data_IF_357428411500
#
_entry.id   IF_357428411500
#
_cell.length_a   1.000
_cell.length_b   1.000
_cell.length_c   1.000
_cell.angle_alpha   90.00
_cell.angle_beta   90.00
_cell.angle_gamma   90.00
#
_symmetry.space_group_name_H-M   'P 1'
#
loop_
_entity.id
_entity.type
_entity.pdbx_description
1 polymer ?
#
# COMPACT_ATOMS: atom_id res chain seq x y z
N UNK A 1 -4.81 -37.15 -39.76
CA UNK A 1 -4.77 -36.12 -40.02
C UNK A 1 -5.28 -34.82 -39.42
N UNK A 2 -5.21 -34.49 -38.66
CA UNK A 2 -5.03 -32.63 -38.83
C UNK A 2 -6.12 -32.20 -39.69
N UNK A 3 -7.18 -31.50 -38.97
CA UNK A 3 -6.55 -29.71 -38.58
C UNK A 3 -7.59 -29.36 -37.79
N UNK A 4 -7.35 -28.55 -36.48
CA UNK A 4 -6.84 -27.51 -35.91
C UNK A 4 -8.07 -26.22 -36.91
N UNK A 5 -8.48 -25.36 -36.23
CA UNK A 5 -8.65 -24.35 -35.02
C UNK A 5 -9.48 -23.81 -35.30
N UNK A 6 -10.61 -23.32 -34.12
CA UNK A 6 -11.35 -22.17 -34.36
C UNK A 6 -10.81 -21.60 -32.68
N UNK A 7 -9.85 -20.32 -32.65
CA UNK A 7 -9.48 -19.70 -31.66
C UNK A 7 -10.64 -18.69 -31.76
N UNK A 8 -11.57 -18.60 -30.31
CA UNK A 8 -12.17 -17.22 -30.19
C UNK A 8 -11.56 -16.18 -30.12
N UNK A 9 -11.84 -15.04 -31.19
CA UNK A 9 -11.15 -13.75 -30.57
C UNK A 9 -11.40 -13.06 -29.48
N UNK A 10 -10.09 -13.19 -28.23
CA UNK A 10 -10.38 -12.10 -27.59
C UNK A 10 -10.40 -10.79 -28.07
N UNK A 11 -10.94 -9.75 -28.10
CA UNK A 11 -11.11 -8.51 -28.03
C UNK A 11 -9.87 -8.09 -27.58
N UNK A 12 -8.56 -8.29 -27.83
CA UNK A 12 -7.64 -7.05 -27.76
C UNK A 12 -7.96 -5.98 -27.33
N UNK A 13 -8.37 -5.33 -26.86
CA UNK A 13 -8.60 -3.59 -26.75
C UNK A 13 -7.41 -2.89 -27.22
N UNK A 14 -7.33 -2.23 -28.66
CA UNK A 14 -6.27 -1.63 -28.65
C UNK A 14 -6.28 0.22 -27.71
N UNK A 15 -5.31 0.55 -26.79
CA UNK A 15 -5.23 0.96 -25.83
C UNK A 15 -5.40 2.96 -27.00
N UNK A 16 -6.25 3.72 -26.44
CA UNK A 16 -6.71 4.97 -27.15
C UNK A 16 -5.48 5.27 -25.77
N UNK A 17 -4.55 6.60 -25.92
CA UNK A 17 -3.97 6.85 -25.12
C UNK A 17 -4.65 8.00 -24.42
N UNK A 18 -4.74 7.65 -23.00
CA UNK A 18 -5.49 8.72 -21.90
C UNK A 18 -4.77 9.73 -21.55
N UNK A 19 -5.64 10.98 -22.37
CA UNK A 19 -4.72 12.28 -21.35
C UNK A 19 -6.27 12.96 -21.01
N UNK A 20 -6.02 12.96 -19.45
CA UNK A 20 -6.83 13.62 -18.89
C UNK A 20 -7.30 15.25 -19.44
N UNK A 21 -8.39 15.81 -19.44
CA UNK A 21 -8.49 16.66 -19.71
C UNK A 21 -7.95 17.64 -18.98
N UNK A 22 -7.43 18.70 -19.66
CA UNK A 22 -7.55 20.21 -18.71
C UNK A 22 -8.79 20.74 -17.38
N UNK A 23 -8.78 20.78 -16.26
CA UNK A 23 -9.58 20.98 -15.32
C UNK A 23 -10.79 21.98 -16.42
N UNK A 24 -11.84 20.96 -16.67
CA UNK A 24 -13.02 21.71 -17.15
C UNK A 24 -14.12 22.27 -16.19
N UNK A 25 -13.97 23.62 -16.51
CA UNK A 25 -15.70 23.96 -15.72
C UNK A 25 -16.24 23.71 -15.22
N UNK A 26 -17.01 22.87 -14.43
CA UNK A 26 -17.42 22.24 -13.52
C UNK A 26 -18.82 22.46 -14.12
N UNK A 27 -19.61 21.47 -15.15
CA UNK A 27 -20.82 21.62 -15.25
C UNK A 27 -21.50 21.49 -14.28
N UNK A 28 -23.01 22.20 -14.18
CA UNK A 28 -23.73 21.97 -12.95
C UNK A 28 -23.59 20.72 -12.61
N UNK A 29 -22.95 20.17 -11.33
CA UNK A 29 -23.22 19.03 -10.91
C UNK A 29 -24.54 18.63 -10.11
N UNK A 30 -25.43 17.88 -10.64
CA UNK A 30 -26.42 17.31 -10.00
C UNK A 30 -26.27 16.56 -8.26
N UNK A 31 -25.23 17.36 -7.67
CA UNK A 31 -24.75 17.27 -6.41
C UNK A 31 -25.97 18.25 -5.58
N UNK A 32 -26.19 17.43 -4.04
CA UNK A 32 -26.59 18.15 -3.34
C UNK A 32 -25.98 19.03 -2.51
N UNK A 33 -26.36 20.05 -1.02
CA UNK A 33 -25.53 20.89 -0.28
C UNK A 33 -24.58 20.02 0.20
N UNK A 34 -24.77 19.08 0.59
CA UNK A 34 -24.10 18.67 1.17
C UNK A 34 -22.86 17.80 0.63
N UNK A 35 -23.06 17.04 -0.73
CA UNK A 35 -22.45 16.31 -1.43
C UNK A 35 -21.17 17.68 -1.90
N UNK A 36 -21.42 18.64 -1.95
CA UNK A 36 -21.05 20.37 -2.72
C UNK A 36 -19.91 20.20 -1.16
N UNK A 37 -19.97 20.44 -0.15
CA UNK A 37 -19.07 20.40 0.85
C UNK A 37 -18.17 19.70 1.04
N UNK A 38 -18.59 18.17 1.15
CA UNK A 38 -17.72 16.82 0.99
C UNK A 38 -16.84 17.21 -0.25
N UNK A 39 -17.15 17.20 -1.09
CA UNK A 39 -16.15 17.45 -2.46
C UNK A 39 -15.21 18.45 -2.51
N UNK A 40 -15.92 19.63 -1.69
CA UNK A 40 -14.77 20.71 -1.18
C UNK A 40 -14.03 20.44 0.19
N UNK A 41 -14.61 19.58 0.61
CA UNK A 41 -13.47 19.26 2.05
C UNK A 41 -12.35 18.22 1.65
N UNK A 42 -12.77 17.13 0.35
CA UNK A 42 -11.56 16.62 -0.15
C UNK A 42 -10.70 17.30 -0.76
N UNK A 43 -11.09 18.16 -1.44
CA UNK A 43 -10.03 19.20 -2.19
C UNK A 43 -8.95 19.94 -1.60
N UNK A 44 -9.82 20.32 -0.76
CA UNK A 44 -9.03 20.84 0.65
C UNK A 44 -8.26 20.29 1.82
N UNK A 45 -8.93 19.18 2.31
CA UNK A 45 -8.46 18.22 3.78
C UNK A 45 -8.35 17.06 3.33
N UNK A 46 -9.13 16.11 3.19
CA UNK A 46 -9.47 14.68 3.17
C UNK A 46 -8.39 14.10 2.26
N UNK A 47 -8.25 14.62 0.81
CA UNK A 47 -7.22 14.27 0.07
C UNK A 47 -5.29 14.28 0.79
N UNK A 48 -5.35 14.89 1.65
CA UNK A 48 -3.93 14.22 2.18
C UNK A 48 -3.39 13.50 3.15
N UNK A 49 -4.72 12.44 3.48
CA UNK A 49 -4.80 11.32 3.97
C UNK A 49 -4.52 10.14 2.90
N UNK A 50 -4.61 10.23 1.98
CA UNK A 50 -4.13 9.62 0.66
C UNK A 50 -2.59 8.85 0.81
N UNK A 51 -2.02 7.68 1.40
CA UNK A 51 -1.18 7.49 1.18
C UNK A 51 -0.75 6.59 0.44
N UNK A 52 0.31 7.74 -0.82
CA UNK A 52 0.81 7.61 -1.91
C UNK A 52 2.24 7.56 -1.83
N UNK A 53 2.65 7.24 -3.28
CA UNK A 53 4.08 7.80 -3.84
C UNK A 53 4.28 9.50 -3.85
N UNK A 54 3.13 9.89 -4.64
CA UNK A 54 3.38 11.00 -5.07
C UNK A 54 3.66 12.04 -4.13
N UNK A 55 4.75 12.75 -4.48
CA UNK A 55 5.20 14.07 -4.05
C UNK A 55 4.67 15.45 -4.18
N UNK A 56 3.35 15.32 -4.99
CA UNK A 56 2.54 16.05 -5.89
C UNK A 56 1.04 15.53 -5.98
N UNK A 57 0.53 15.40 -4.22
CA UNK A 57 -0.43 15.55 -3.63
C UNK A 57 -1.79 16.40 -4.55
N UNK A 58 -1.54 17.58 -4.54
CA UNK A 58 -2.53 18.62 -5.74
C UNK A 58 -2.64 17.20 -6.91
N UNK A 59 -1.95 17.23 -7.97
CA UNK A 59 -2.00 17.24 -8.93
C UNK A 59 -2.68 15.35 -9.13
N UNK A 60 -2.63 14.96 -7.97
CA UNK A 60 -3.19 13.31 -7.75
C UNK A 60 -5.00 13.18 -7.60
N UNK A 61 -4.99 14.81 -5.93
CA UNK A 61 -5.83 14.78 -6.16
C UNK A 61 -6.74 15.38 -7.22
N UNK A 62 -6.33 16.44 -7.83
CA UNK A 62 -6.67 16.91 -8.96
C UNK A 62 -7.32 15.96 -10.23
N UNK A 63 -6.30 14.76 -10.56
CA UNK A 63 -6.60 13.69 -11.04
C UNK A 63 -7.93 12.95 -10.64
N UNK A 64 -8.19 12.90 -9.17
CA UNK A 64 -9.64 11.54 -8.87
C UNK A 64 -10.34 12.50 -8.88
N UNK A 65 -10.31 13.83 -9.07
CA UNK A 65 -11.34 14.77 -8.66
C UNK A 65 -11.78 14.53 -10.66
N UNK A 66 -11.22 14.73 -11.39
CA UNK A 66 -11.31 14.67 -12.82
C UNK A 66 -12.03 13.34 -12.88
N UNK A 67 -11.62 12.53 -12.55
CA UNK A 67 -12.42 11.10 -12.89
C UNK A 67 -13.52 10.55 -12.17
N UNK A 68 -14.21 11.77 -11.06
CA UNK A 68 -14.86 11.67 -10.42
C UNK A 68 -16.04 12.07 -10.85
N UNK A 69 -15.83 13.73 -11.77
CA UNK A 69 -16.47 14.52 -12.83
C UNK A 69 -16.90 13.93 -13.94
N UNK A 70 -16.14 12.92 -15.10
CA UNK A 70 -15.58 13.01 -16.26
C UNK A 70 -16.63 12.57 -16.79
N UNK A 71 -17.43 12.51 -17.38
CA UNK A 71 -18.75 11.65 -18.32
C UNK A 71 -20.07 11.32 -17.76
N UNK A 72 -19.86 11.70 -16.55
CA UNK A 72 -21.06 11.32 -15.69
C UNK A 72 -21.42 9.37 -15.90
N UNK A 73 -20.78 8.66 -16.09
CA UNK A 73 -20.33 7.33 -16.46
C UNK A 73 -20.98 6.65 -14.77
N UNK A 74 -21.31 5.52 -14.96
CA UNK A 74 -21.29 4.45 -13.45
C UNK A 74 -19.73 4.61 -12.76
N UNK A 75 -19.07 3.99 -13.71
CA UNK A 75 -17.58 4.50 -12.99
C UNK A 75 -17.15 5.62 -12.48
N UNK A 76 -17.65 6.38 -12.83
CA UNK A 76 -17.09 7.67 -12.47
C UNK A 76 -18.09 8.25 -11.41
N UNK A 77 -19.07 7.86 -10.99
CA UNK A 77 -20.27 7.92 -9.79
C UNK A 77 -19.64 7.28 -8.89
N UNK A 78 -19.18 5.73 -9.15
CA UNK A 78 -18.38 5.32 -8.01
C UNK A 78 -16.90 5.84 -7.42
N UNK A 79 -16.27 6.44 -8.43
CA UNK A 79 -15.24 7.73 -7.41
C UNK A 79 -15.79 8.36 -7.15
N UNK A 80 -16.50 9.52 -7.48
CA UNK A 80 -17.39 10.36 -6.75
C UNK A 80 -17.90 9.92 -5.20
N UNK A 81 -18.95 8.96 -5.58
CA UNK A 81 -19.22 8.71 -4.08
C UNK A 81 -18.05 7.88 -3.10
N UNK A 82 -16.56 7.29 -3.59
CA UNK A 82 -15.38 6.71 -2.71
C UNK A 82 -14.94 7.89 -2.25
N UNK A 83 -15.25 8.72 -3.31
CA UNK A 83 -14.48 10.01 -2.52
C UNK A 83 -15.10 10.99 -1.60
N UNK A 84 -16.64 10.88 -1.82
CA UNK A 84 -17.81 11.78 -0.48
C UNK A 84 -17.20 11.10 1.04
N UNK A 85 -17.75 9.42 1.14
CA UNK A 85 -17.40 8.38 1.30
C UNK A 85 -16.65 8.50 2.49
N UNK A 86 -15.39 8.52 1.68
CA UNK A 86 -13.79 9.23 2.48
C UNK A 86 -13.91 10.41 3.02
N UNK A 87 -14.10 11.46 2.59
CA UNK A 87 -14.18 13.16 3.01
C UNK A 87 -15.20 13.31 4.25
N UNK A 88 -16.03 12.63 4.06
CA UNK A 88 -17.22 12.08 5.62
C UNK A 88 -16.81 11.18 6.50
N UNK A 89 -16.47 10.14 6.19
CA UNK A 89 -15.19 9.53 7.14
C UNK A 89 -14.36 10.48 7.90
N UNK A 90 -13.42 11.23 7.20
CA UNK A 90 -12.07 11.73 8.02
C UNK A 90 -12.65 13.00 8.60
N UNK A 91 -13.71 13.78 8.33
CA UNK A 91 -14.73 14.75 8.90
C UNK A 91 -15.49 14.37 9.94
N UNK A 92 -16.10 13.82 9.83
CA UNK A 92 -17.40 13.24 10.74
C UNK A 92 -17.33 11.56 11.55
N UNK A 93 -16.07 10.95 11.10
CA UNK A 93 -15.91 9.76 11.70
C UNK A 93 -16.64 9.12 11.03
N UNK A 94 -17.01 7.47 11.31
CA UNK A 94 -18.18 6.41 10.84
C UNK A 94 -19.64 6.74 10.85
N UNK A 95 -20.50 7.50 9.87
CA UNK A 95 -21.55 7.85 10.17
C UNK A 95 -22.56 7.46 9.21
N UNK A 96 -23.97 7.78 9.26
CA UNK A 96 -24.71 6.98 8.31
C UNK A 96 -24.42 7.67 6.47
N UNK A 97 -24.29 8.82 6.67
CA UNK A 97 -23.63 9.21 4.98
C UNK A 97 -22.29 8.71 4.95
N UNK A 98 -21.21 8.40 5.14
CA UNK A 98 -20.24 7.84 5.18
C UNK A 98 -20.62 6.86 4.90
N UNK A 99 -21.24 5.82 5.47
CA UNK A 99 -21.35 4.36 4.86
C UNK A 99 -22.39 4.39 3.80
N UNK A 100 -23.55 5.60 3.91
CA UNK A 100 -24.18 5.46 2.00
C UNK A 100 -23.73 5.62 1.11
N UNK A 101 -22.75 6.41 0.76
CA UNK A 101 -21.43 6.67 0.00
C UNK A 101 -20.73 5.27 -0.32
N UNK A 102 -20.34 4.77 0.86
CA UNK A 102 -19.78 3.47 0.53
C UNK A 102 -20.26 2.32 -0.14
N UNK A 103 -21.56 2.29 0.28
CA UNK A 103 -22.46 1.38 -0.28
C UNK A 103 -23.32 2.07 -1.83
N UNK A 104 -23.32 2.81 -2.28
CA UNK A 104 -23.44 3.72 -3.74
C UNK A 104 -22.08 3.33 -4.33
N UNK A 105 -20.85 3.69 -3.79
CA UNK A 105 -19.44 3.30 -4.49
C UNK A 105 -19.79 2.08 -4.86
N UNK A 106 -19.65 0.86 -4.21
CA UNK A 106 -19.62 -0.50 -3.98
C UNK A 106 -21.02 -0.50 -5.37
N UNK A 107 -21.94 -0.22 -5.19
CA UNK A 107 -22.87 -0.62 -6.15
C UNK A 107 -23.28 -0.29 -7.14
N UNK A 108 -22.16 1.11 -7.56
CA UNK A 108 -21.80 1.65 -8.80
C UNK A 108 -20.56 0.83 -8.91
N UNK A 109 -19.62 0.29 -8.74
CA UNK A 109 -18.93 -0.44 -9.47
C UNK A 109 -19.33 -1.92 -10.08
N UNK A 110 -20.23 -2.38 -8.75
CA UNK A 110 -20.79 -3.70 -9.33
C UNK A 110 -21.98 -3.49 -10.48
N UNK A 111 -22.52 -2.72 -10.06
CA UNK A 111 -23.32 -2.57 -11.71
C UNK A 111 -22.57 -2.28 -12.80
N UNK A 112 -21.31 -1.33 -12.96
CA UNK A 112 -20.67 -1.40 -14.35
C UNK A 112 -19.35 -2.58 -14.29
N UNK A 113 -19.42 -2.98 -13.84
CA UNK A 113 -19.01 -4.49 -13.62
C UNK A 113 -19.34 -5.40 -14.36
N UNK A 114 -20.96 -5.44 -14.17
CA UNK A 114 -21.56 -6.17 -14.95
C UNK A 114 -21.91 -6.23 -17.05
N UNK A 115 -21.60 -5.15 -17.07
CA UNK A 115 -21.51 -4.36 -18.17
C UNK A 115 -20.11 -4.90 -19.00
N UNK A 116 -19.28 -4.76 -18.17
CA UNK A 116 -18.01 -5.09 -18.89
C UNK A 116 -16.68 -3.79 -18.57
N UNK A 117 -15.75 -3.57 -18.80
CA UNK A 117 -14.39 -2.46 -19.21
C UNK A 117 -14.88 -2.57 -20.30
N UNK A 118 -15.11 -1.31 -20.83
CA UNK A 118 -15.07 -0.77 -22.36
C UNK A 118 -13.98 0.30 -22.66
N UNK A 119 -13.32 0.81 -21.21
CA UNK A 119 -12.25 1.96 -22.32
C UNK A 119 -11.46 1.84 -20.89
N UNK A 120 -9.95 2.29 -21.28
CA UNK A 120 -8.58 2.23 -20.03
C UNK A 120 -9.80 3.58 -19.14
N UNK A 121 -10.17 4.68 -19.54
CA UNK A 121 -11.22 5.63 -19.21
C UNK A 121 -11.56 4.79 -17.46
N UNK A 122 -12.87 4.04 -18.29
CA UNK A 122 -13.29 3.57 -17.24
C UNK A 122 -12.75 1.93 -16.21
N UNK A 123 -11.38 1.56 -16.82
CA UNK A 123 -10.72 0.93 -16.14
C UNK A 123 -9.99 1.98 -14.87
N UNK A 124 -9.63 2.96 -15.52
CA UNK A 124 -8.82 3.75 -14.22
C UNK A 124 -9.58 4.33 -13.34
N UNK A 125 -11.25 4.76 -13.88
CA UNK A 125 -11.94 5.18 -12.77
C UNK A 125 -12.12 4.02 -11.90
N UNK A 126 -12.62 2.59 -12.09
CA UNK A 126 -12.67 1.75 -11.50
C UNK A 126 -11.57 1.61 -10.21
N UNK A 127 -10.36 1.39 -10.73
CA UNK A 127 -9.15 1.53 -9.61
C UNK A 127 -8.90 2.82 -9.14
N UNK A 128 -9.45 3.83 -8.85
CA UNK A 128 -9.44 4.82 -8.62
C UNK A 128 -10.60 4.49 -7.44
N UNK A 129 -12.14 4.12 -7.92
CA UNK A 129 -12.81 4.17 -7.10
C UNK A 129 -12.40 2.76 -5.68
N UNK A 130 -11.58 1.88 -5.99
CA UNK A 130 -11.43 0.57 -5.89
C UNK A 130 -10.14 0.94 -4.35
N UNK A 131 -8.91 1.66 -4.99
CA UNK A 131 -8.21 2.38 -4.06
C UNK A 131 -8.79 3.47 -3.15
N UNK A 132 -10.17 4.23 -2.97
CA UNK A 132 -10.42 5.17 -2.32
C UNK A 132 -11.21 4.27 -1.10
N UNK A 133 -11.90 3.49 -1.83
CA UNK A 133 -12.94 2.08 -0.78
C UNK A 133 -11.70 1.27 0.27
N UNK A 134 -10.38 1.53 -0.73
CA UNK A 134 -9.65 0.61 0.30
C UNK A 134 -8.90 1.38 1.43
N UNK A 135 -8.64 3.22 1.01
CA UNK A 135 -8.25 4.07 1.70
C UNK A 135 -9.44 4.45 2.89
N UNK A 136 -10.69 4.12 2.34
CA UNK A 136 -12.13 4.11 3.79
C UNK A 136 -12.12 3.10 4.49
N UNK A 137 -11.20 1.70 4.44
CA UNK A 137 -11.78 0.44 5.29
C UNK A 137 -10.26 1.15 6.17
N UNK A 138 -8.87 1.20 5.58
CA UNK A 138 -8.20 1.68 5.91
C UNK A 138 -8.16 2.55 7.46
N UNK A 139 -8.57 3.41 7.05
CA UNK A 139 -8.95 4.74 8.09
C UNK A 139 -10.21 4.57 8.57
N UNK A 140 -10.80 3.62 8.78
CA UNK A 140 -11.62 2.84 9.96
C UNK A 140 -11.08 2.15 10.87
N UNK A 141 -9.64 1.82 10.78
CA UNK A 141 -9.35 0.99 11.77
C UNK A 141 -9.88 -0.28 12.07
N UNK A 142 -9.64 -0.15 13.83
CA UNK A 142 -10.11 -1.14 14.00
C UNK A 142 -11.82 -1.73 14.18
N UNK A 143 -12.34 -0.46 13.85
CA UNK A 143 -13.78 -0.70 13.18
C UNK A 143 -14.08 -1.26 11.69
N UNK A 144 -12.76 -1.32 11.00
CA UNK A 144 -13.41 -2.07 9.62
C UNK A 144 -13.61 -3.61 10.15
N UNK A 145 -13.95 -4.12 8.76
CA UNK A 145 -14.56 -5.47 8.99
C UNK A 145 -13.05 -6.05 8.36
N UNK A 146 -12.11 -5.61 7.72
CA UNK A 146 -10.93 -5.71 7.46
C UNK A 146 -11.11 -5.97 5.93
N UNK A 147 -11.88 -5.26 5.17
CA UNK A 147 -12.31 -5.72 4.11
C UNK A 147 -10.98 -4.78 2.85
N UNK A 148 -10.24 -3.68 3.04
CA UNK A 148 -9.71 -2.77 2.72
C UNK A 148 -9.01 -3.71 1.47
N UNK A 149 -8.14 -5.39 2.04
CA UNK A 149 -7.04 -5.96 0.87
C UNK A 149 -7.99 -6.19 -0.28
N UNK A 150 -9.63 -6.37 -0.47
CA UNK A 150 -10.48 -6.86 -1.38
C UNK A 150 -10.16 -5.61 -2.41
N UNK A 151 -10.54 -4.34 -1.98
CA UNK A 151 -10.59 -3.17 -3.12
C UNK A 151 -9.03 -3.37 -3.61
N UNK A 152 -8.24 -3.53 -2.79
CA UNK A 152 -6.67 -3.38 -3.14
C UNK A 152 -6.64 -4.83 -4.42
N UNK A 153 -7.07 -5.60 -4.02
CA UNK A 153 -6.79 -6.72 -5.40
C UNK A 153 -7.86 -6.59 -6.33
N UNK A 154 -9.15 -5.44 -6.46
CA UNK A 154 -10.05 -5.75 -7.83
C UNK A 154 -9.14 -4.48 -8.29
N UNK A 155 -8.75 -3.51 -7.47
CA UNK A 155 -8.08 -2.40 -7.98
C UNK A 155 -6.60 -2.98 -9.24
N UNK A 156 -6.19 -3.92 -8.55
CA UNK A 156 -4.72 -4.90 -8.90
C UNK A 156 -5.27 -5.52 -10.54
N UNK A 157 -6.62 -6.36 -10.01
CA UNK A 157 -6.38 -7.48 -11.25
C UNK A 157 -7.18 -6.57 -12.10
N UNK A 158 -8.13 -5.13 -12.19
CA UNK A 158 -8.49 -4.24 -13.14
C UNK A 158 -7.25 -3.53 -14.05
N UNK A 159 -6.07 -3.14 -12.83
CA UNK A 159 -4.78 -2.73 -13.69
C UNK A 159 -4.51 -4.33 -14.87
N UNK A 160 -4.33 -4.95 -14.49
CA UNK A 160 -3.75 -5.85 -15.41
C UNK A 160 -4.32 -6.53 -16.49
N UNK A 161 -6.00 -6.94 -16.49
CA UNK A 161 -6.87 -6.76 -17.48
C UNK A 161 -6.97 -5.74 -18.23
N UNK A 162 -7.11 -4.25 -18.07
CA UNK A 162 -6.95 -3.18 -18.90
C UNK A 162 -5.29 -3.13 -19.34
N UNK A 163 -4.58 -3.66 -18.70
CA UNK A 163 -2.98 -3.92 -19.83
C UNK A 163 -2.50 -2.55 -19.09
N UNK A 164 -2.83 -1.81 -18.21
CA UNK A 164 -2.94 -0.11 -17.87
C UNK A 164 -1.05 -0.06 -17.23
N UNK A 165 -0.55 -1.15 -16.74
CA UNK A 165 0.97 -0.99 -16.52
C UNK A 165 1.47 -0.94 -17.57
N UNK A 166 1.37 -1.19 -19.33
CA UNK A 166 2.05 -0.70 -20.35
C UNK A 166 1.89 0.54 -20.63
N UNK A 167 0.46 1.09 -19.92
CA UNK A 167 0.52 2.73 -20.49
C UNK A 167 0.93 3.67 -19.83
N UNK A 168 1.28 3.44 -18.43
CA UNK A 168 2.00 4.52 -17.44
C UNK A 168 2.95 5.09 -17.89
N UNK A 169 3.94 5.39 -19.29
CA UNK A 169 4.14 6.43 -19.91
C UNK A 169 3.40 6.88 -21.03
N UNK A 170 2.02 6.75 -21.36
CA UNK A 170 1.24 7.52 -22.42
C UNK A 170 0.42 7.98 -21.93
N UNK A 171 -0.31 7.87 -20.71
CA UNK A 171 -0.82 8.11 -20.04
C UNK A 171 -1.12 8.96 -18.65
N UNK A 172 -1.86 9.58 -18.21
CA UNK A 172 -2.10 10.33 -17.04
C UNK A 172 -2.50 9.80 -15.80
N UNK A 173 -2.24 8.33 -16.18
CA UNK A 173 -2.66 7.19 -14.58
C UNK A 173 -1.35 6.64 -14.22
N UNK A 174 -0.07 7.15 -14.08
CA UNK A 174 0.86 6.40 -13.40
C UNK A 174 0.74 7.10 -11.86
N UNK A 175 0.33 7.95 -11.58
CA UNK A 175 0.23 7.88 -10.11
C UNK A 175 -0.68 7.27 -9.44
N UNK A 176 -1.79 6.83 -10.54
CA UNK A 176 -2.95 5.98 -9.63
C UNK A 176 -2.31 4.29 -9.91
N UNK A 177 -1.49 4.03 -10.87
CA UNK A 177 -0.90 2.58 -10.87
C UNK A 177 0.15 2.68 -9.65
N UNK A 178 0.99 3.54 -9.82
CA UNK A 178 2.14 4.01 -8.39
C UNK A 178 1.24 3.69 -7.11
N UNK A 179 0.69 4.28 -6.67
CA UNK A 179 -0.32 4.20 -5.70
C UNK A 179 -1.08 2.56 -5.35
N UNK A 180 -1.08 2.32 -6.43
CA UNK A 180 -1.84 0.58 -6.52
C UNK A 180 -1.03 -0.32 -5.82
N UNK A 181 0.17 0.42 -6.43
CA UNK A 181 1.61 -0.57 -6.57
C UNK A 181 2.15 -0.58 -5.10
N UNK A 182 2.21 0.76 -4.24
CA UNK A 182 2.90 0.85 -2.99
C UNK A 182 1.64 0.31 -2.06
N UNK A 183 0.57 -0.59 -2.29
CA UNK A 183 -0.81 -0.82 -1.06
C UNK A 183 -0.44 -2.05 -1.60
N UNK A 184 0.20 -2.92 -2.87
CA UNK A 184 0.38 -3.56 -2.68
C UNK A 184 1.96 -4.64 -2.22
N UNK A 185 2.53 -4.28 -2.25
CA UNK A 185 3.47 -4.53 -1.61
C UNK A 185 3.95 -4.81 -0.34
N UNK A 186 2.90 -3.41 0.52
CA UNK A 186 3.20 -3.53 1.56
C UNK A 186 1.95 -4.59 2.68
N UNK A 187 0.73 -4.65 1.73
CA UNK A 187 -0.48 -5.82 2.15
C UNK A 187 0.33 -7.35 2.22
N UNK A 188 1.00 -7.58 0.67
CA UNK A 188 2.18 -8.75 1.26
C UNK A 188 3.17 -9.01 2.21
N UNK A 189 3.48 -7.68 2.21
CA UNK A 189 4.32 -7.42 3.55
C UNK A 189 3.91 -7.96 5.46
N UNK A 190 2.44 -7.52 5.29
CA UNK A 190 1.52 -7.29 6.11
C UNK A 190 0.88 -8.93 6.02
N UNK A 191 0.72 -9.51 5.03
CA UNK A 191 0.04 -10.90 5.24
C UNK A 191 1.30 -11.86 5.06
N UNK A 192 2.55 -11.72 5.15
CA UNK A 192 3.41 -12.46 5.32
C UNK A 192 4.00 -12.53 6.74
N UNK A 193 3.24 -11.31 7.55
CA UNK A 193 3.80 -11.69 9.20
C UNK A 193 2.74 -11.67 9.21
N UNK A 194 1.26 -11.53 9.45
CA UNK A 194 -0.07 -11.46 9.62
C UNK A 194 0.04 -13.23 9.63
N UNK A 195 -0.26 -14.16 10.42
CA UNK A 195 -0.54 -15.79 10.39
C UNK A 195 -1.54 -16.32 11.43
N UNK A 196 -2.95 -15.85 11.14
CA UNK A 196 -3.72 -16.17 11.81
C UNK A 196 -4.88 -17.22 11.44
N UNK A 197 -4.52 -18.32 12.02
CA UNK A 197 -5.16 -19.64 11.51
C UNK A 197 -6.66 -19.17 12.04
N UNK A 198 -7.53 -18.17 11.81
CA UNK A 198 -8.90 -18.08 12.54
C UNK A 198 -9.22 -17.10 12.35
N UNK A 199 -10.45 -16.68 11.17
CA UNK A 199 -11.25 -16.17 10.92
C UNK A 199 -11.27 -15.07 9.53
N UNK A 200 -12.15 -15.16 8.71
CA UNK A 200 -13.99 -15.90 8.49
C UNK A 200 -13.88 -16.53 7.30
N UNK A 201 -14.35 -17.99 7.47
CA UNK A 201 -13.64 -18.84 6.59
C UNK A 201 -15.08 -18.96 5.26
N UNK A 202 -16.36 -18.29 5.09
CA UNK A 202 -17.40 -17.76 4.57
C UNK A 202 -17.31 -17.07 3.76
N UNK A 203 -16.61 -16.08 3.54
CA UNK A 203 -16.30 -15.56 2.24
C UNK A 203 -15.12 -16.10 1.62
N UNK A 204 -14.53 -16.71 2.17
CA UNK A 204 -13.24 -18.29 1.91
C UNK A 204 -13.87 -18.84 1.06
N UNK A 205 -15.25 -19.52 0.95
CA UNK A 205 -15.75 -19.85 0.18
C UNK A 205 -16.28 -19.52 -1.15
N UNK A 206 -16.79 -18.49 -0.83
CA UNK A 206 -17.23 -17.56 -2.17
C UNK A 206 -16.16 -17.57 -3.62
N UNK A 207 -14.57 -17.00 -2.73
CA UNK A 207 -13.55 -16.61 -4.14
C UNK A 207 -13.70 -18.23 -4.30
N UNK A 208 -13.28 -19.23 -3.84
CA UNK A 208 -12.32 -20.54 -4.31
C UNK A 208 -11.21 -20.98 -3.83
N UNK A 209 -10.81 -20.09 -2.64
CA UNK A 209 -9.61 -20.20 -1.67
C UNK A 209 -9.83 -21.03 -0.30
N UNK A 210 -9.96 -22.25 -0.94
CA UNK A 210 -10.56 -23.57 -0.06
C UNK A 210 -9.13 -23.59 0.94
N UNK A 211 -7.77 -23.14 0.89
CA UNK A 211 -6.47 -23.73 1.59
C UNK A 211 -6.24 -22.61 2.71
N UNK A 212 -6.99 -21.58 2.79
CA UNK A 212 -6.31 -20.36 3.79
C UNK A 212 -6.21 -19.30 3.44
N UNK A 213 -6.91 -18.17 3.43
CA UNK A 213 -7.19 -17.08 2.64
C UNK A 213 -5.64 -15.94 3.01
N UNK A 214 -4.87 -16.34 3.69
CA UNK A 214 -3.95 -15.36 4.12
C UNK A 214 -2.74 -15.70 3.54
N UNK A 215 -2.52 -17.15 3.21
CA UNK A 215 -1.41 -17.89 2.38
C UNK A 215 -1.92 -18.05 1.10
N UNK A 216 -2.95 -17.67 0.82
CA UNK A 216 -3.72 -17.60 -1.00
C UNK A 216 -3.44 -16.08 -1.65
N UNK A 217 -3.56 -15.27 -0.11
CA UNK A 217 -3.77 -14.10 -0.87
C UNK A 217 -2.24 -13.85 -1.39
N UNK A 218 -1.07 -13.95 -0.34
CA UNK A 218 0.59 -13.69 -0.92
C UNK A 218 0.76 -14.10 -2.24
N UNK A 219 -0.06 -15.44 -2.41
CA UNK A 219 0.19 -16.31 -3.74
C UNK A 219 -0.55 -15.88 -4.81
N UNK A 220 -2.09 -15.19 -4.92
CA UNK A 220 -2.65 -14.51 -5.71
C UNK A 220 -2.42 -13.09 -5.82
N UNK A 221 -1.64 -12.28 -5.02
CA UNK A 221 -1.26 -11.17 -5.71
C UNK A 221 -0.44 -11.15 -7.24
N UNK A 222 -1.07 -11.11 -8.16
CA UNK A 222 -0.47 -10.90 -8.98
C UNK A 222 0.62 -9.99 -8.90
N UNK A 223 1.90 -10.14 -9.08
CA UNK A 223 3.28 -9.24 -8.53
C UNK A 223 2.83 -7.87 -9.61
N UNK A 224 2.74 -6.66 -9.35
CA UNK A 224 3.25 -5.59 -10.04
C UNK A 224 4.59 -5.58 -10.20
N UNK A 225 5.10 -4.75 -11.06
CA UNK A 225 6.80 -4.96 -11.11
C UNK A 225 6.64 -3.39 -11.95
N UNK A 226 6.85 -2.35 -10.90
CA UNK A 226 6.94 -1.24 -11.65
C UNK A 226 8.48 -0.69 -11.05
N UNK A 227 9.67 -0.44 -12.14
CA UNK A 227 10.98 -0.03 -12.25
C UNK A 227 11.03 1.93 -12.44
N UNK A 228 10.27 2.68 -11.54
CA UNK A 228 9.50 3.62 -11.88
C UNK A 228 10.13 4.87 -10.66
N UNK A 229 11.45 5.11 -11.12
CA UNK A 229 12.24 6.30 -10.18
C UNK A 229 12.57 5.49 -8.96
N UNK A 230 13.48 6.06 -7.78
CA UNK A 230 14.34 5.21 -6.95
C UNK A 230 13.36 4.93 -5.82
N UNK A 231 12.46 5.23 -5.32
CA UNK A 231 11.97 4.94 -3.90
C UNK A 231 11.03 3.81 -4.94
N UNK A 232 10.14 3.55 -5.45
CA UNK A 232 8.99 2.46 -6.56
C UNK A 232 10.20 1.23 -6.75
N UNK A 233 11.46 1.64 -6.81
CA UNK A 233 12.80 0.45 -6.89
C UNK A 233 12.73 -0.19 -5.89
N UNK A 234 13.30 0.48 -5.17
CA UNK A 234 13.67 -0.35 -3.42
C UNK A 234 12.74 -1.00 -2.99
N UNK A 235 11.16 -0.35 -3.33
CA UNK A 235 10.22 -0.83 -2.61
C UNK A 235 9.92 -2.55 -3.56
N UNK A 236 10.21 -2.16 -5.08
CA UNK A 236 10.38 -3.90 -5.46
C UNK A 236 11.08 -4.42 -5.53
N UNK A 237 12.69 -4.34 -4.57
CA UNK A 237 13.50 -5.45 -3.99
C UNK A 237 12.77 -5.49 -2.29
N UNK A 238 11.74 -5.18 -1.73
CA UNK A 238 11.42 -5.87 -0.78
C UNK A 238 10.16 -6.76 -1.26
N UNK A 239 9.24 -5.78 -2.67
CA UNK A 239 8.56 -7.56 -2.90
C UNK A 239 9.08 -8.25 -3.34
N UNK A 240 9.76 -8.46 -3.85
CA UNK A 240 10.82 -9.59 -4.69
C UNK A 240 11.36 -11.00 -3.20
N UNK A 241 11.46 -9.99 -1.78
CA UNK A 241 11.90 -10.46 -0.98
C UNK A 241 11.11 -11.15 -0.35
N UNK A 242 10.10 -10.56 -0.12
CA UNK A 242 8.19 -10.87 0.04
C UNK A 242 8.25 -12.26 -0.90
N UNK A 243 8.08 -12.05 -1.69
CA UNK A 243 7.86 -13.01 -3.07
C UNK A 243 8.79 -14.00 -2.31
N UNK A 244 9.86 -13.79 -2.57
CA UNK A 244 10.88 -15.63 -2.30
C UNK A 244 10.46 -16.08 -0.77
N UNK A 245 10.32 -15.10 -0.33
CA UNK A 245 9.82 -16.14 1.49
C UNK A 245 8.18 -16.90 1.17
N UNK A 246 7.23 -16.32 0.90
CA UNK A 246 6.12 -16.81 0.64
C UNK A 246 6.42 -18.07 -0.30
N UNK A 247 7.13 -17.96 -1.49
CA UNK A 247 7.09 -19.23 -2.37
C UNK A 247 8.60 -20.35 -1.59
N UNK A 248 9.15 -19.85 -0.69
CA UNK A 248 10.04 -20.48 0.07
C UNK A 248 9.18 -21.60 1.22
N UNK A 249 7.64 -21.37 1.16
CA UNK A 249 7.08 -22.19 2.18
C UNK A 249 6.15 -22.79 1.47
N UNK A 250 5.72 -22.62 0.09
CA UNK A 250 4.76 -22.85 -0.98
C UNK A 250 5.83 -24.77 -1.62
N UNK A 251 7.08 -23.92 -1.98
CA UNK A 251 7.61 -24.78 -2.97
C UNK A 251 8.98 -25.78 -1.98
N UNK A 252 9.38 -26.79 -2.41
CA UNK A 252 10.69 -27.69 -2.26
C UNK A 252 11.80 -26.80 -2.35
N UNK A 253 11.64 -25.33 -2.37
CA UNK A 253 12.95 -24.53 -3.12
C UNK A 253 14.13 -24.66 -1.94
N UNK A 254 14.92 -25.03 -2.67
CA UNK A 254 16.27 -25.01 -1.87
C UNK A 254 16.89 -24.04 -1.04
N UNK A 255 17.00 -23.92 0.29
CA UNK A 255 17.45 -23.34 0.70
C UNK A 255 18.60 -22.23 0.64
N UNK A 256 19.38 -23.09 -0.61
CA UNK A 256 20.54 -22.26 -1.66
C UNK A 256 19.75 -21.47 -2.43
N UNK A 257 18.73 -21.72 -2.82
CA UNK A 257 17.94 -20.50 -4.19
C UNK A 257 17.44 -19.45 -3.31
N UNK A 258 17.18 -19.46 -1.80
CA UNK A 258 16.39 -18.97 -1.49
C UNK A 258 17.17 -17.56 -0.92
N UNK A 259 18.47 -18.38 -0.71
CA UNK A 259 19.50 -17.27 -0.45
C UNK A 259 19.82 -16.56 -1.05
N UNK A 260 20.25 -16.94 -2.68
CA UNK A 260 20.49 -16.08 -3.49
C UNK A 260 19.73 -14.95 -4.29
N UNK A 261 18.55 -15.69 -4.50
CA UNK A 261 17.19 -14.07 -4.04
C UNK A 261 17.32 -13.28 -3.21
N UNK A 262 17.60 -13.59 -2.05
CA UNK A 262 17.29 -12.56 -1.22
C UNK A 262 18.70 -11.42 -1.30
N UNK A 263 20.62 -12.22 -1.09
CA UNK A 263 21.26 -11.52 -1.70
C UNK A 263 21.26 -10.81 -2.91
N UNK A 264 20.66 -11.19 -4.32
CA UNK A 264 20.64 -10.65 -5.26
C UNK A 264 19.55 -9.31 -4.83
N UNK A 265 18.70 -9.28 -4.63
CA UNK A 265 17.97 -7.75 -3.72
C UNK A 265 18.55 -7.28 -2.82
N UNK A 266 19.13 -7.76 -1.80
CA UNK A 266 20.19 -6.55 -0.88
C UNK A 266 20.97 -6.02 -1.67
N UNK A 267 21.86 -6.89 -2.76
CA UNK A 267 23.09 -5.74 -3.37
C UNK A 267 22.42 -4.56 -4.65
N UNK A 268 21.34 -5.35 -4.83
CA UNK A 268 20.44 -4.29 -5.98
C UNK A 268 20.34 -3.05 -5.05
N UNK A 269 19.30 -3.01 -3.64
CA UNK A 269 18.69 -2.17 -3.53
C UNK A 269 19.81 -1.46 -3.03
N UNK A 270 21.23 -1.38 -2.64
CA UNK A 270 22.51 -0.43 -1.98
C UNK A 270 23.05 -0.23 -3.74
N UNK A 271 22.64 -0.67 -4.37
CA UNK A 271 23.28 -0.02 -5.85
C UNK A 271 22.40 0.99 -7.18
N UNK A 272 20.59 0.90 -5.50
CA UNK A 272 19.59 1.59 -6.55
C UNK A 272 20.33 3.38 -5.98
N UNK A 273 20.23 4.28 -7.35
CA UNK A 273 21.19 5.81 -7.07
C UNK A 273 20.07 6.57 -6.09
N UNK A 274 20.22 7.72 -6.05
CA UNK A 274 20.02 8.40 -5.16
C UNK A 274 19.11 9.29 -6.09
N UNK A 275 17.77 9.35 -5.51
CA UNK A 275 16.26 10.34 -6.04
C UNK A 275 16.91 11.57 -7.11
N UNK A 276 16.86 11.34 -8.53
CA UNK A 276 16.52 12.23 -9.05
C UNK A 276 15.58 13.50 -8.60
N UNK A 277 16.29 14.87 -8.36
CA UNK A 277 15.43 15.63 -7.93
C UNK A 277 14.38 16.65 -9.23
N UNK A 278 13.25 16.40 -9.35
CA UNK A 278 12.80 17.79 -10.57
C UNK A 278 13.25 18.91 -9.96
N UNK A 279 13.41 19.50 -11.65
CA UNK A 279 14.18 20.79 -11.29
C UNK A 279 13.22 21.96 -10.63
N UNK A 280 11.96 21.85 -10.70
CA UNK A 280 10.88 22.67 -10.35
C UNK A 280 10.66 22.31 -8.68
N UNK A 281 11.43 21.18 -7.92
CA UNK A 281 11.04 20.98 -7.12
C UNK A 281 11.69 22.18 -5.88
N UNK A 282 10.51 22.31 -4.88
CA UNK A 282 11.21 23.22 -3.70
C UNK A 282 12.23 22.38 -3.05
N UNK A 283 12.96 23.43 -2.25
CA UNK A 283 14.77 23.04 -1.11
C UNK A 283 13.74 21.89 -0.72
N UNK A 284 12.80 21.89 0.29
CA UNK A 284 11.86 21.52 1.10
C UNK A 284 10.84 20.02 0.75
N UNK A 285 10.42 19.94 -0.41
CA UNK A 285 10.15 18.87 -1.53
C UNK A 285 11.36 17.61 -1.51
N UNK A 286 12.62 18.36 -2.26
CA UNK A 286 13.76 18.15 -2.34
C UNK A 286 14.59 17.10 -1.45
N UNK A 287 14.37 17.83 -0.27
CA UNK A 287 14.63 17.26 1.07
C UNK A 287 13.83 15.94 1.24
N UNK A 288 12.53 16.21 1.49
CA UNK A 288 11.13 15.11 2.08
C UNK A 288 11.58 13.82 1.26
N UNK A 289 11.97 13.95 -0.33
CA UNK A 289 12.13 13.29 -1.15
C UNK A 289 13.26 12.34 -0.89
N UNK A 290 14.46 13.01 -0.56
CA UNK A 290 15.79 12.17 -0.53
C UNK A 290 15.49 11.52 1.35
N UNK A 291 15.09 12.42 2.11
CA UNK A 291 14.95 11.82 3.02
C UNK A 291 14.02 10.72 3.42
N UNK A 292 13.19 10.53 2.50
CA UNK A 292 11.81 9.25 2.60
C UNK A 292 12.41 8.19 1.66
N UNK A 293 13.20 8.40 0.67
CA UNK A 293 14.02 7.33 0.19
C UNK A 293 14.92 6.73 0.62
N UNK A 294 15.79 7.07 1.66
CA UNK A 294 16.62 6.74 2.50
C UNK A 294 15.90 6.18 3.43
N UNK A 295 15.02 6.67 4.34
CA UNK A 295 14.33 5.31 5.08
C UNK A 295 13.93 4.61 4.91
N UNK A 296 13.34 4.51 3.65
CA UNK A 296 12.43 3.18 3.02
C UNK A 296 13.72 2.19 2.51
N UNK A 297 15.32 3.17 1.97
CA UNK A 297 16.68 2.09 1.69
C UNK A 297 17.24 1.42 3.05
N UNK A 298 17.45 2.08 4.09
CA UNK A 298 18.02 1.54 5.19
C UNK A 298 16.78 0.61 5.65
N UNK A 299 15.47 0.70 6.07
CA UNK A 299 14.12 -0.18 6.93
C UNK A 299 14.18 -1.33 5.74
N UNK A 300 14.13 -1.74 4.60
CA UNK A 300 14.59 -2.68 3.53
C UNK A 300 15.43 -3.32 3.62
N UNK A 301 16.95 -2.92 3.92
CA UNK A 301 18.32 -3.32 4.39
C UNK A 301 18.71 -3.86 5.80
N UNK A 302 17.52 -3.20 6.59
CA UNK A 302 17.88 -4.07 7.89
C UNK A 302 16.99 -5.06 7.85
N UNK A 303 15.54 -5.08 7.18
CA UNK A 303 14.62 -6.37 7.65
C UNK A 303 15.39 -7.62 6.55
N UNK A 304 16.25 -6.80 5.49
CA UNK A 304 17.03 -8.01 4.36
C UNK A 304 18.01 -8.84 5.45
N UNK A 305 18.98 -8.20 5.97
CA UNK A 305 19.97 -8.57 7.35
C UNK A 305 19.39 -9.47 8.33
N UNK A 306 18.35 -9.07 8.99
CA UNK A 306 17.74 -9.76 9.70
C UNK A 306 16.95 -10.96 9.35
N UNK A 307 16.57 -10.93 7.76
CA UNK A 307 16.10 -12.22 7.30
C UNK A 307 17.24 -12.98 7.12
N UNK A 308 18.53 -12.30 6.94
CA UNK A 308 19.67 -13.25 6.42
C UNK A 308 20.01 -14.38 7.69
N UNK A 309 20.15 -13.64 8.91
CA UNK A 309 20.52 -13.68 10.10
C UNK A 309 19.45 -14.60 10.52
N UNK A 310 18.24 -14.91 10.28
CA UNK A 310 17.29 -15.89 11.25
C UNK A 310 17.23 -17.36 10.27
N UNK A 311 17.52 -17.27 8.96
CA UNK A 311 17.32 -17.93 7.69
C UNK A 311 18.47 -18.34 7.73
N UNK A 312 19.36 -18.09 7.65
CA UNK A 312 20.82 -18.98 6.95
C UNK A 312 21.80 -18.88 8.09
N UNK A 313 21.63 -18.23 9.28
CA UNK A 313 22.96 -17.45 10.41
C UNK A 313 23.78 -16.87 9.95
N UNK A 314 23.78 -15.73 8.91
CA UNK A 314 24.24 -14.84 8.81
C UNK A 314 24.02 -13.44 9.61
N UNK A 315 24.49 -13.16 10.48
CA UNK A 315 24.40 -11.80 11.27
C UNK A 315 25.46 -10.78 10.94
N UNK A 316 25.02 -9.25 10.56
CA UNK A 316 25.41 -8.49 9.91
C UNK A 316 25.86 -7.46 11.33
N UNK A 317 26.73 -6.46 10.94
CA UNK A 317 27.00 -5.36 11.56
C UNK A 317 26.01 -4.43 11.15
N UNK A 318 24.73 -4.03 11.96
CA UNK A 318 23.72 -3.03 11.20
C UNK A 318 23.72 -1.30 11.92
N UNK A 319 24.65 -2.12 13.12
CA UNK A 319 24.80 -0.10 13.85
C UNK A 319 24.97 0.80 12.71
N UNK A 320 25.96 1.05 11.92
CA UNK A 320 25.82 2.50 11.04
C UNK A 320 24.13 2.47 9.94
N UNK A 321 24.08 1.32 9.94
CA UNK A 321 22.73 1.32 9.07
C UNK A 321 21.71 2.12 9.88
N UNK A 322 21.37 1.77 10.94
CA UNK A 322 20.23 1.56 12.00
C UNK A 322 20.57 3.75 12.63
N UNK A 323 21.82 3.70 12.64
CA UNK A 323 22.43 5.16 13.19
C UNK A 323 21.72 6.00 12.15
N UNK A 324 22.21 6.04 10.78
CA UNK A 324 21.44 6.51 9.59
C UNK A 324 19.65 6.46 9.54
N UNK A 325 19.37 5.29 9.60
CA UNK A 325 17.84 5.34 9.94
C UNK A 325 17.12 6.28 11.29
N UNK A 326 17.64 6.32 12.30
CA UNK A 326 17.62 7.36 13.45
C UNK A 326 18.06 8.79 13.05
N UNK A 327 18.84 9.28 12.66
CA UNK A 327 19.30 10.13 11.76
C UNK A 327 18.43 10.98 11.42
N UNK A 328 17.75 10.11 10.22
CA UNK A 328 16.90 10.44 9.09
C UNK A 328 15.26 10.60 10.57
N UNK A 329 14.73 9.84 11.21
CA UNK A 329 13.79 9.90 11.98
C UNK A 329 13.80 11.29 12.82
N UNK A 330 14.95 11.62 13.37
CA UNK A 330 15.15 13.06 14.35
C UNK A 330 14.76 14.48 13.34
N UNK A 331 15.29 14.35 12.22
CA UNK A 331 14.98 15.15 11.20
C UNK A 331 13.67 15.58 10.63
N UNK A 332 12.71 14.40 11.05
CA UNK A 332 11.40 14.10 10.19
C UNK A 332 10.50 15.10 11.63
N UNK A 333 9.47 15.79 11.05
CA UNK A 333 8.42 16.03 11.68
C UNK A 333 7.70 15.69 11.90
N UNK A 334 6.93 14.79 11.02
CA UNK A 334 5.59 13.63 11.12
C UNK A 334 6.60 12.67 10.05
N UNK A 335 5.76 11.42 9.84
CA UNK A 335 5.68 10.14 9.15
C UNK A 335 4.90 9.46 8.92
N UNK A 336 4.12 9.99 7.67
CA UNK A 336 2.43 9.11 7.18
C UNK A 336 3.56 8.17 6.78
N UNK A 337 4.74 6.99 6.28
CA UNK A 337 5.07 5.77 6.10
C UNK A 337 4.89 4.61 7.25
N UNK A 338 4.66 4.04 7.45
CA UNK A 338 4.44 3.36 8.47
C UNK A 338 5.61 2.09 8.61
N UNK A 339 6.01 1.55 7.65
CA UNK A 339 6.75 0.62 6.93
C UNK A 339 7.91 0.53 7.22
N UNK A 340 8.75 1.64 7.55
CA UNK A 340 9.87 2.16 7.68
C UNK A 340 10.12 2.44 8.93
N UNK A 341 9.39 2.97 9.69
CA UNK A 341 9.05 3.60 11.62
C UNK A 341 8.77 1.81 12.06
N UNK A 342 8.52 0.80 11.19
CA UNK A 342 8.01 -0.33 11.73
C UNK A 342 8.96 -1.17 12.26
N UNK A 343 9.83 -1.05 11.29
CA UNK A 343 11.35 -1.89 10.83
C UNK A 343 12.28 -1.06 12.23
N UNK A 344 12.53 0.32 11.86
CA UNK A 344 13.22 0.78 12.74
C UNK A 344 13.05 0.91 13.80
N UNK A 345 11.57 1.02 14.48
CA UNK A 345 11.39 1.21 15.52
C UNK A 345 11.62 -0.38 16.34
N UNK A 346 11.28 -1.57 15.46
CA UNK A 346 12.05 -2.65 16.10
C UNK A 346 13.49 -3.19 16.30
N UNK A 347 14.07 -1.74 15.84
CA UNK A 347 15.61 -2.01 16.20
C UNK A 347 16.04 -1.09 17.44
N UNK A 348 14.65 -0.33 17.83
CA UNK A 348 15.17 0.44 19.31
C UNK A 348 14.88 -0.20 20.13
N UNK A 349 17.17 -0.72 20.43
CA UNK A 349 17.40 -1.16 21.53
C UNK A 349 17.77 0.06 22.75
N UNK A 350 17.38 1.38 22.94
CA UNK A 350 17.99 1.98 24.13
C UNK A 350 16.46 2.77 24.10
N UNK A 351 16.40 3.38 25.15
CA UNK A 351 15.15 4.28 25.55
C UNK A 351 14.87 5.49 24.92
N UNK A 352 16.48 6.50 24.74
CA UNK A 352 16.38 7.62 23.33
C UNK A 352 15.61 6.90 22.09
N UNK A 353 15.85 5.82 21.86
CA UNK A 353 15.73 5.60 20.28
C UNK A 353 14.04 5.26 20.08
N UNK A 354 13.67 4.39 21.57
CA UNK A 354 12.34 4.37 21.74
C UNK A 354 11.09 5.59 21.74
N UNK A 355 12.27 6.53 22.56
CA UNK A 355 11.47 7.92 22.70
C UNK A 355 11.77 8.60 21.41
N UNK A 356 12.26 8.78 20.86
CA UNK A 356 12.33 9.25 19.47
C UNK A 356 11.13 8.53 18.32
N UNK A 357 10.80 7.36 18.51
CA UNK A 357 9.69 7.03 18.27
C UNK A 357 8.46 7.11 18.22
N UNK A 358 8.28 6.57 19.91
CA UNK A 358 6.95 7.66 20.12
C UNK A 358 6.55 8.74 19.87
N UNK A 359 7.59 9.54 20.23
CA UNK A 359 7.03 11.37 19.78
C UNK A 359 6.98 11.40 17.99
N UNK A 360 7.65 10.83 17.72
CA UNK A 360 6.66 10.94 15.75
C UNK A 360 5.66 10.23 15.60
N UNK A 361 5.56 9.37 16.34
CA UNK A 361 4.28 8.82 16.37
C UNK A 361 3.35 9.40 17.35
N UNK A 362 3.48 10.67 17.72
CA UNK A 362 2.61 11.37 18.75
C UNK A 362 2.01 12.54 17.53
N UNK A 363 2.82 13.12 17.41
CA UNK A 363 3.56 14.39 16.32
C UNK A 363 2.36 13.79 14.82
N UNK A 364 2.84 12.38 14.38
CA UNK A 364 1.91 12.89 13.53
C UNK A 364 0.82 11.93 13.55
N UNK A 365 0.02 11.82 14.87
CA UNK A 365 -1.45 11.46 14.98
C UNK A 365 -2.27 12.82 15.07
N UNK A 366 -1.10 13.97 15.71
CA UNK A 366 -1.22 14.96 15.92
C UNK A 366 -2.06 15.68 14.54
N UNK A 367 -1.67 15.39 13.54
CA UNK A 367 -1.81 15.94 12.09
C UNK A 367 -2.72 14.98 10.78
N UNK A 368 -3.06 13.92 11.50
CA UNK A 368 -3.49 12.27 10.63
C UNK A 368 -4.43 11.83 11.22
N UNK A 369 -5.70 11.61 10.80
CA UNK A 369 -6.90 10.78 11.41
C UNK A 369 -6.33 9.60 11.48
N UNK A 370 -5.83 8.55 11.21
CA UNK A 370 -5.37 7.29 11.05
C UNK A 370 -4.81 6.90 12.41
N UNK A 371 -5.56 5.79 12.74
CA UNK A 371 -5.17 5.20 13.86
C UNK A 371 -3.65 4.43 13.73
N UNK A 372 -2.69 5.36 14.50
CA UNK A 372 -1.47 4.03 14.36
C UNK A 372 -1.17 3.16 15.60
N UNK A 373 -3.00 2.72 16.22
CA UNK A 373 -2.92 1.92 17.32
C UNK A 373 -2.21 0.82 17.19
N UNK A 374 -2.25 0.16 16.13
CA UNK A 374 -1.83 -1.22 15.84
C UNK A 374 -0.10 -1.11 15.60
N UNK A 375 0.16 0.22 14.85
CA UNK A 375 1.71 0.04 14.63
C UNK A 375 2.28 0.47 16.21
N UNK A 376 1.68 1.11 16.86
CA UNK A 376 2.20 1.57 18.64
C UNK A 376 2.42 -0.05 19.44
N UNK A 377 1.12 -0.53 18.96
CA UNK A 377 0.59 -2.01 20.17
C UNK A 377 2.05 -2.91 19.69
N UNK A 378 2.05 -3.02 18.52
CA UNK A 378 3.22 -4.11 17.57
C UNK A 378 4.44 -3.41 17.84
N UNK A 379 4.92 -2.14 18.26
CA UNK A 379 6.39 -1.31 18.96
C UNK A 379 6.26 -2.11 20.19
N UNK A 380 5.67 -1.90 20.70
CA UNK A 380 5.16 -2.08 22.15
C UNK A 380 5.53 -3.43 22.73
N UNK A 381 4.78 -4.36 21.83
CA UNK A 381 5.01 -5.87 21.79
C UNK A 381 6.46 -6.32 21.34
N UNK A 382 6.96 -5.75 20.78
CA UNK A 382 8.63 -5.79 20.55
C UNK A 382 9.21 -5.75 21.30
N UNK A 383 9.04 -4.65 21.58
CA UNK A 383 10.11 -3.86 23.26
C UNK A 383 9.91 -4.69 24.34
N UNK A 384 9.06 -4.90 24.65
CA UNK A 384 8.29 -6.09 26.11
C UNK A 384 9.26 -7.43 25.71
N UNK A 385 9.04 -8.04 24.21
CA UNK A 385 9.82 -9.28 24.09
C UNK A 385 10.93 -9.38 24.09
N UNK A 386 11.89 -7.95 23.65
CA UNK A 386 13.13 -7.70 23.75
C UNK A 386 13.65 -7.78 24.92
N UNK A 387 12.79 -6.89 26.04
CA UNK A 387 13.44 -6.90 27.56
C UNK A 387 12.78 -8.02 28.67
N UNK A 388 11.88 -8.75 27.78
CA UNK A 388 11.86 -10.02 28.58
C UNK A 388 12.81 -11.05 28.19
N UNK A 389 13.74 -10.76 27.22
CA UNK A 389 14.49 -11.96 26.73
C UNK A 389 16.03 -11.65 26.25
N UNK A 390 16.11 -10.10 27.80
CA UNK A 390 17.37 -9.89 27.81
C UNK A 390 18.25 -10.62 28.15
N UNK A 391 17.85 -11.67 29.51
CA UNK A 391 18.66 -12.08 30.01
C UNK A 391 18.83 -13.90 29.56
N UNK A 392 17.91 -14.44 28.66
CA UNK A 392 18.02 -15.59 28.20
C UNK A 392 18.88 -16.02 26.75
N UNK A 393 19.23 -17.14 27.30
CA UNK A 393 20.02 -17.62 26.42
C UNK A 393 19.46 -18.17 24.77
N UNK A 394 18.06 -18.11 24.59
CA UNK A 394 17.12 -18.61 23.69
C UNK A 394 16.56 -17.24 23.27
N UNK A 395 17.16 -15.96 22.46
CA UNK A 395 16.92 -15.31 21.34
C UNK A 395 15.49 -15.55 20.74
N UNK A 396 14.63 -14.83 20.69
CA UNK A 396 13.50 -15.30 19.37
C UNK A 396 14.12 -14.70 18.19
N UNK A 397 13.71 -15.70 17.12
CA UNK A 397 14.39 -15.46 16.06
C UNK A 397 13.27 -14.24 15.22
N UNK A 398 14.00 -13.05 14.73
CA UNK A 398 13.60 -12.23 14.27
C UNK A 398 12.24 -11.94 13.52
N UNK A 399 12.17 -13.33 12.42
CA UNK A 399 11.01 -13.21 11.70
C UNK A 399 9.76 -13.90 12.53
N UNK A 400 9.95 -14.85 13.28
CA UNK A 400 9.45 -15.15 14.42
C UNK A 400 8.38 -14.10 15.44
N UNK A 401 9.60 -13.04 16.12
CA UNK A 401 8.95 -11.86 16.83
C UNK A 401 7.75 -10.87 15.95
N UNK A 402 8.52 -10.88 14.57
CA UNK A 402 7.33 -10.34 13.38
C UNK A 402 6.41 -10.74 13.31
N UNK A 403 6.26 -12.28 13.14
CA UNK A 403 4.79 -13.06 13.12
C UNK A 403 4.22 -12.81 14.29
N UNK A 404 4.79 -13.34 15.32
CA UNK A 404 3.56 -12.85 16.78
C UNK A 404 2.93 -11.54 16.95
N UNK A 405 4.00 -10.29 16.38
CA UNK A 405 3.49 -9.24 16.97
C UNK A 405 2.92 -8.46 15.32
N UNK A 406 2.99 -9.13 14.28
CA UNK A 406 2.06 -8.70 13.79
C UNK A 406 0.51 -9.38 13.85
N UNK A 407 0.84 -10.76 13.92
CA UNK A 407 -0.63 -11.58 14.06
C UNK A 407 -1.40 -10.99 15.41
N UNK A 408 -1.02 -10.38 15.98
CA UNK A 408 -1.44 -10.03 17.28
C UNK A 408 -2.28 -8.70 17.05
N UNK A 409 -2.78 -8.07 16.32
CA UNK A 409 -3.67 -7.46 15.29
C UNK A 409 -4.76 -8.19 15.11
N UNK A 410 -5.49 -7.50 15.80
CA UNK A 410 -7.39 -8.19 15.61
C UNK A 410 -7.84 -8.50 13.71
N UNK A 411 -7.42 -7.04 13.11
CA UNK A 411 -7.39 -6.92 11.48
C UNK A 411 -6.14 -6.83 11.00
N UNK A 412 -6.32 -7.80 9.79
CA UNK A 412 -4.72 -7.11 9.01
C UNK A 412 -4.50 -6.20 8.99
N UNK A 413 -3.00 -6.03 9.61
CA UNK A 413 -2.92 -4.41 9.79
C UNK A 413 -2.02 -3.82 8.19
N UNK A 414 -2.10 -2.57 7.73
CA UNK A 414 -1.34 -1.43 7.15
C UNK A 414 -0.02 -1.43 7.69
N UNK A 415 0.77 -1.53 6.54
CA UNK A 415 1.97 -0.77 6.63
C UNK A 415 3.09 0.63 5.85
N UNK A 416 1.23 0.62 5.18
CA UNK A 416 1.79 1.93 3.82
C UNK A 416 1.55 3.39 4.62
#
# INVERSE_FOLDING_TARGET
MLTRTGVGDEAVIQPDNLILPPPMPLKPLDLNAEELELLRYFQSTAFSTLATFSTDLASFRDMLVCMALMNHTIPSRAVLHALLALSSLHRDGLQLQAAKHKTAAVGALGASAKDGLHSTTEAAQHVAANMLLCSFEIHMGTDSHGHWPWYLMGARDIIKAAGLETQIFRSDIKELVLWTYYHDVLARFSLLHWRRNSIPQVFAKELGAGGGWQRDLCGFVTKLKLNMGTLPTILRYLGDVVDALCESVHSLTSSTVLQKRIHAAEHSVKKVPEPSIPPTSSAKDAKRIVSLTELYRVAVLVYIARICESKFGEPRDLTSLIDRGFAQIEQAHTCERLFPIFILGCEANTDERRIMILDLLRRTEETNVRALDCLRRGLDSVWIQDDLNADQDTALDYLDKLNVVVSSCPTLPTFV
#
